data_IF_335298904134
#
_entry.id   IF_335298904134
#
_cell.length_a   1.000
_cell.length_b   1.000
_cell.length_c   1.000
_cell.angle_alpha   90.00
_cell.angle_beta   90.00
_cell.angle_gamma   90.00
#
_symmetry.space_group_name_H-M   'P 1'
#
loop_
_entity.id
_entity.type
_entity.pdbx_description
1 polymer ?
#
# COMPACT_ATOMS: atom_id res chain seq x y z
N UNK A 1 44.47 23.79 5.54
CA UNK A 1 43.29 23.48 5.93
C UNK A 1 42.02 23.15 4.09
N UNK A 2 41.69 22.02 4.50
CA UNK A 2 41.20 21.36 3.21
C UNK A 2 39.44 21.92 3.11
N UNK A 3 39.31 22.80 1.74
CA UNK A 3 37.53 22.99 1.93
C UNK A 3 36.98 21.58 1.34
N UNK A 4 36.54 21.55 1.64
CA UNK A 4 35.78 20.42 1.20
C UNK A 4 34.19 21.02 0.37
N UNK A 5 34.20 21.11 -1.05
CA UNK A 5 33.31 21.37 -1.35
C UNK A 5 32.19 20.62 -2.00
N UNK A 6 31.21 20.58 -1.05
CA UNK A 6 29.93 19.93 -1.23
C UNK A 6 29.30 20.06 -2.60
N UNK A 7 29.34 19.77 -3.97
CA UNK A 7 28.94 20.29 -4.90
C UNK A 7 27.88 19.50 -4.89
N UNK A 8 26.69 19.96 -4.32
CA UNK A 8 25.00 19.55 -4.40
C UNK A 8 24.77 20.03 -5.64
N UNK A 9 25.13 18.94 -7.14
CA UNK A 9 24.61 18.69 -8.05
C UNK A 9 22.96 18.23 -8.26
N UNK A 10 21.84 18.95 -8.91
CA UNK A 10 21.16 18.74 -8.76
C UNK A 10 21.23 17.78 -10.16
N UNK A 11 20.77 16.55 -9.60
CA UNK A 11 20.68 15.48 -10.65
C UNK A 11 19.72 15.53 -11.45
N UNK A 12 19.68 15.95 -12.47
CA UNK A 12 18.63 16.60 -13.67
C UNK A 12 18.78 15.23 -14.52
N UNK A 13 17.62 14.78 -14.52
CA UNK A 13 16.78 13.83 -15.13
C UNK A 13 16.71 13.99 -16.67
N UNK A 14 17.58 12.61 -17.45
CA UNK A 14 17.52 12.72 -18.88
C UNK A 14 16.36 12.50 -19.59
N UNK A 15 16.17 12.75 -20.90
CA UNK A 15 14.68 12.43 -21.73
C UNK A 15 14.01 11.15 -21.52
N UNK A 16 14.76 10.38 -21.19
CA UNK A 16 14.05 8.50 -21.21
C UNK A 16 13.64 8.54 -19.50
N UNK A 17 14.39 8.72 -18.67
CA UNK A 17 14.09 8.93 -17.38
C UNK A 17 13.13 9.67 -16.88
N UNK A 18 13.07 10.79 -17.32
CA UNK A 18 11.99 11.23 -17.56
C UNK A 18 10.42 11.11 -17.77
N UNK A 19 10.61 10.03 -19.41
CA UNK A 19 9.24 9.24 -19.87
C UNK A 19 9.19 8.68 -18.82
N UNK A 20 10.04 7.88 -17.87
CA UNK A 20 9.74 6.86 -16.98
C UNK A 20 9.17 7.34 -15.60
N UNK A 21 9.59 8.72 -15.51
CA UNK A 21 9.22 9.16 -14.23
C UNK A 21 7.71 9.64 -14.65
N UNK A 22 7.53 10.38 -15.41
CA UNK A 22 5.72 10.29 -16.05
C UNK A 22 5.07 9.41 -16.42
N UNK A 23 5.32 7.99 -16.70
CA UNK A 23 4.59 6.79 -16.62
C UNK A 23 4.52 5.71 -14.90
N UNK A 24 5.30 6.35 -14.06
CA UNK A 24 5.45 5.56 -12.96
C UNK A 24 4.02 6.50 -12.45
N UNK A 25 4.50 8.08 -12.58
CA UNK A 25 2.80 8.97 -12.07
C UNK A 25 1.92 8.66 -12.88
N UNK A 26 1.61 8.31 -14.14
CA UNK A 26 0.31 7.49 -14.76
C UNK A 26 -0.09 6.52 -14.26
N UNK A 27 0.94 5.67 -13.77
CA UNK A 27 0.08 4.67 -13.04
C UNK A 27 -0.23 4.65 -11.81
N UNK A 28 0.18 5.62 -11.05
CA UNK A 28 -0.66 6.26 -9.76
C UNK A 28 -1.81 6.72 -9.71
N UNK A 29 -2.27 7.00 -10.59
CA UNK A 29 -3.77 7.73 -10.81
C UNK A 29 -4.84 6.70 -11.47
N UNK A 30 -4.36 5.52 -11.98
CA UNK A 30 -5.43 5.05 -12.70
C UNK A 30 -6.08 3.72 -11.88
N UNK A 31 -6.21 3.87 -10.65
CA UNK A 31 -6.96 2.95 -9.76
C UNK A 31 -8.69 3.80 -9.45
N UNK A 32 -9.45 3.86 -10.45
CA UNK A 32 -10.69 4.23 -10.10
C UNK A 32 -11.79 2.93 -10.13
N UNK A 33 -11.67 2.95 -8.94
CA UNK A 33 -13.38 1.92 -8.73
C UNK A 33 -13.99 2.46 -8.44
N UNK A 34 -15.48 1.15 -9.05
CA UNK A 34 -16.51 1.95 -8.69
C UNK A 34 -17.34 2.09 -7.26
N UNK A 35 -17.68 3.00 -7.33
CA UNK A 35 -18.14 3.81 -5.50
C UNK A 35 -18.93 3.08 -5.02
N UNK A 36 -19.28 2.47 -4.10
CA UNK A 36 -20.21 1.88 -3.41
C UNK A 36 -20.82 3.10 -2.49
N UNK A 37 -21.77 3.34 -2.77
CA UNK A 37 -22.65 4.70 -2.07
C UNK A 37 -22.96 4.30 -0.20
N UNK A 38 -22.70 3.44 0.60
CA UNK A 38 -22.68 3.54 1.60
C UNK A 38 -21.20 3.45 2.04
N UNK A 39 -19.81 3.69 1.30
CA UNK A 39 -18.75 3.62 2.24
C UNK A 39 -18.47 4.51 3.28
N UNK A 40 -18.01 4.59 4.13
CA UNK A 40 -17.56 4.94 5.82
C UNK A 40 -16.04 5.84 5.19
N UNK A 41 -16.21 7.03 5.10
CA UNK A 41 -15.06 8.11 5.00
C UNK A 41 -14.63 8.68 6.29
N UNK A 42 -13.13 9.06 6.12
CA UNK A 42 -12.20 9.95 7.31
C UNK A 42 -12.45 9.17 8.56
N UNK A 43 -12.16 9.62 9.74
CA UNK A 43 -12.18 9.31 11.12
C UNK A 43 -13.50 7.89 11.65
N UNK A 44 -14.23 8.83 10.87
CA UNK A 44 -15.78 7.55 11.42
C UNK A 44 -15.38 6.50 10.43
N UNK A 45 -14.74 6.14 9.50
CA UNK A 45 -14.12 4.32 8.63
C UNK A 45 -13.60 4.22 9.69
N UNK A 46 -12.24 5.00 9.83
CA UNK A 46 -10.90 4.22 10.68
C UNK A 46 -11.68 3.69 12.28
N UNK A 47 -12.78 4.35 12.40
CA UNK A 47 -12.90 3.90 14.01
C UNK A 47 -13.96 2.36 13.75
N UNK A 48 -15.01 2.95 12.61
CA UNK A 48 -15.85 1.89 12.83
C UNK A 48 -14.77 0.58 12.13
N UNK A 49 -13.75 0.26 11.06
CA UNK A 49 -12.68 -0.53 11.18
C UNK A 49 -11.95 -0.84 12.17
N UNK A 50 -11.27 -0.30 13.08
CA UNK A 50 -10.96 -0.71 13.87
C UNK A 50 -11.67 -1.39 15.34
N UNK A 51 -13.06 -1.12 15.20
CA UNK A 51 -13.90 -1.68 15.73
C UNK A 51 -14.35 -3.31 15.42
N UNK A 52 -14.69 -2.90 14.04
CA UNK A 52 -15.12 -4.52 13.22
C UNK A 52 -13.29 -5.56 13.24
N UNK A 53 -12.57 -5.09 13.67
CA UNK A 53 -10.85 -5.77 13.71
C UNK A 53 -11.11 -5.97 15.09
N UNK A 54 -11.60 -5.53 16.18
CA UNK A 54 -11.39 -5.77 17.31
C UNK A 54 -12.42 -6.43 17.66
N UNK A 55 -13.63 -7.13 17.35
CA UNK A 55 -14.93 -7.86 17.40
C UNK A 55 -14.63 -9.08 16.97
N UNK A 56 -13.82 -8.95 15.63
CA UNK A 56 -13.31 -10.37 14.76
C UNK A 56 -11.64 -10.82 15.55
N UNK A 57 -11.60 -10.03 16.40
CA UNK A 57 -10.08 -10.49 17.45
C UNK A 57 -8.62 -10.55 15.84
N UNK A 58 -8.96 -10.17 15.44
CA UNK A 58 -8.20 -9.56 13.98
C UNK A 58 -7.49 -8.04 13.83
N UNK A 59 -5.62 -8.52 13.97
CA UNK A 59 -5.39 -7.22 13.14
C UNK A 59 -5.30 -6.89 11.67
N UNK A 60 -5.48 -5.56 11.63
CA UNK A 60 -5.25 -5.13 10.06
C UNK A 60 -4.51 -3.79 9.56
N UNK A 61 -4.00 -3.12 8.92
CA UNK A 61 -3.20 -2.04 8.54
C UNK A 61 -4.27 -1.47 7.65
N UNK A 62 -3.80 0.08 7.54
CA UNK A 62 -4.74 0.80 7.01
C UNK A 62 -3.64 0.95 5.71
N UNK A 63 -4.25 0.86 4.38
CA UNK A 63 -3.81 0.79 3.64
C UNK A 63 -4.41 2.41 2.32
N UNK A 64 -3.83 2.24 1.19
CA UNK A 64 -4.84 2.96 0.30
C UNK A 64 -4.42 5.05 0.37
N UNK A 65 -5.33 5.35 -0.39
CA UNK A 65 -5.33 6.76 0.00
C UNK A 65 -5.22 7.72 0.71
N UNK A 66 -6.07 6.98 2.08
CA UNK A 66 -6.37 7.36 3.32
C UNK A 66 -5.43 6.88 4.45
N UNK A 67 -4.53 6.14 4.16
CA UNK A 67 -3.08 6.01 4.78
C UNK A 67 -1.99 6.99 4.34
N UNK A 68 -2.15 7.74 3.06
CA UNK A 68 -1.28 8.89 3.11
C UNK A 68 -1.93 10.33 3.63
N UNK A 69 -3.37 10.31 3.55
CA UNK A 69 -3.58 11.20 4.04
C UNK A 69 -3.54 11.70 5.61
N UNK A 70 -3.97 10.83 6.14
CA UNK A 70 -3.09 10.78 8.01
C UNK A 70 -1.89 11.29 8.19
N UNK A 71 -1.11 11.12 7.35
CA UNK A 71 0.56 11.28 7.59
C UNK A 71 1.00 12.99 6.92
N UNK A 72 0.28 13.65 7.88
CA UNK A 72 0.26 15.05 7.99
C UNK A 72 -0.22 15.84 9.30
N UNK A 73 0.43 16.33 10.50
CA UNK A 73 -0.07 16.83 11.33
C UNK A 73 -0.50 17.97 11.38
N UNK A 74 -0.59 19.01 10.08
CA UNK A 74 -1.59 20.04 9.85
C UNK A 74 -2.76 19.31 9.16
N UNK A 75 -2.90 17.92 9.28
CA UNK A 75 -4.69 17.93 8.92
C UNK A 75 -5.62 18.10 9.75
N UNK A 76 -6.63 18.70 8.91
CA UNK A 76 -7.84 18.75 10.03
C UNK A 76 -8.86 17.41 9.66
N UNK A 77 -9.56 17.26 10.18
CA UNK A 77 -10.50 15.91 10.97
C UNK A 77 -11.70 16.21 9.24
N UNK A 78 -11.98 17.23 8.93
CA UNK A 78 -13.14 17.29 7.33
C UNK A 78 -12.03 17.08 6.20
N UNK A 79 -11.06 17.17 6.24
CA UNK A 79 -9.99 16.60 4.81
C UNK A 79 -9.93 15.21 4.35
N UNK A 80 -9.79 14.73 6.26
CA UNK A 80 -10.11 13.15 5.70
C UNK A 80 -11.19 12.45 5.43
N UNK A 81 -12.24 13.18 5.35
CA UNK A 81 -13.27 12.50 4.76
C UNK A 81 -13.66 13.45 3.34
N UNK A 82 -12.63 13.86 2.73
CA UNK A 82 -12.02 13.69 1.33
C UNK A 82 -11.82 12.77 0.44
N UNK A 83 -11.53 11.69 1.10
CA UNK A 83 -10.82 10.37 0.34
C UNK A 83 -12.42 9.47 0.36
N UNK A 84 -12.46 8.63 -0.16
CA UNK A 84 -13.78 7.95 -1.07
C UNK A 84 -13.83 6.54 0.07
N UNK A 85 -13.04 6.49 0.57
CA UNK A 85 -13.20 5.43 1.59
C UNK A 85 -12.31 5.04 2.47
N UNK A 86 -12.54 3.50 3.09
CA UNK A 86 -11.39 3.41 3.91
C UNK A 86 -10.84 2.13 3.71
N UNK A 87 -9.66 2.35 2.93
CA UNK A 87 -8.64 0.44 2.47
C UNK A 87 -8.19 -0.25 3.82
N UNK A 88 -8.57 -1.47 3.81
CA UNK A 88 -7.82 -2.15 5.24
C UNK A 88 -7.61 -3.38 4.72
N UNK A 89 -6.03 -3.84 5.01
CA UNK A 89 -5.49 -4.85 4.90
C UNK A 89 -5.69 -5.69 6.30
N UNK A 90 -6.37 -6.46 5.85
CA UNK A 90 -6.51 -7.88 7.01
C UNK A 90 -5.39 -8.56 7.19
N UNK A 91 -4.96 -9.15 8.25
CA UNK A 91 -3.71 -10.07 8.27
C UNK A 91 -3.87 -11.37 8.84
N UNK A 92 -5.31 -11.70 9.18
CA UNK A 92 -5.53 -12.98 9.66
C UNK A 92 -6.40 -13.69 8.45
N UNK A 93 -5.86 -15.04 8.34
CA UNK A 93 -6.67 -16.00 7.02
C UNK A 93 -7.99 -16.11 7.51
N UNK A 94 -7.94 -16.23 9.04
CA UNK A 94 -9.65 -16.75 9.60
C UNK A 94 -10.63 -15.65 9.43
N UNK A 95 -9.84 -14.20 9.24
CA UNK A 95 -11.16 -13.17 9.10
C UNK A 95 -12.50 -13.10 8.60
N UNK A 96 -13.52 -13.39 8.79
CA UNK A 96 -14.82 -13.98 8.46
C UNK A 96 -16.05 -12.71 8.45
N UNK A 97 -15.69 -11.74 7.30
CA UNK A 97 -16.88 -10.68 7.13
C UNK A 97 -18.27 -11.47 7.18
N UNK A 98 -19.31 -10.42 7.67
CA UNK A 98 -20.53 -10.74 7.20
C UNK A 98 -21.22 -10.21 6.17
N UNK A 99 -20.54 -9.56 5.64
CA UNK A 99 -20.82 -8.90 4.09
C UNK A 99 -19.34 -8.44 3.59
N UNK A 100 -19.87 -7.94 2.42
CA UNK A 100 -18.29 -7.97 1.51
C UNK A 100 -17.31 -6.30 2.36
N UNK A 101 -18.70 -5.89 2.16
CA UNK A 101 -18.45 -4.15 2.87
C UNK A 101 -18.78 -3.68 4.21
N UNK A 102 -18.88 -5.05 5.03
CA UNK A 102 -18.83 -4.64 6.26
C UNK A 102 -18.53 -3.51 6.93
N UNK A 103 -19.47 -2.36 7.18
CA UNK A 103 -19.12 -1.39 8.01
C UNK A 103 -19.28 -0.16 6.72
N UNK A 104 -19.09 -0.58 6.11
CA UNK A 104 -18.23 0.49 4.96
C UNK A 104 -17.19 0.39 4.72
N UNK A 105 -16.39 -0.48 4.68
CA UNK A 105 -14.64 -0.26 4.57
C UNK A 105 -14.46 -1.13 3.38
N UNK A 106 -13.62 -1.10 2.67
CA UNK A 106 -13.08 -1.73 1.36
C UNK A 106 -12.06 -2.84 2.36
N UNK A 107 -12.32 -3.86 2.59
CA UNK A 107 -12.05 -4.78 3.67
C UNK A 107 -10.97 -5.47 1.78
N UNK A 108 -9.91 -5.69 2.45
CA UNK A 108 -8.64 -6.42 1.61
C UNK A 108 -8.54 -7.51 2.33
N UNK A 109 -8.80 -8.77 1.72
CA UNK A 109 -8.69 -10.41 2.51
C UNK A 109 -7.61 -10.87 1.90
N UNK A 110 -6.96 -11.71 2.77
CA UNK A 110 -6.00 -12.19 2.29
C UNK A 110 -6.28 -13.41 1.64
N UNK A 111 -5.95 -14.60 0.71
CA UNK A 111 -6.35 -15.64 0.01
C UNK A 111 -4.80 -15.94 0.02
N UNK A 112 -4.41 -17.48 -0.58
CA UNK A 112 -2.94 -18.38 -0.76
C UNK A 112 -3.81 -19.29 -1.21
N UNK A 113 -3.19 -19.01 -2.78
CA UNK A 113 -3.48 -20.30 -3.21
C UNK A 113 -1.68 -20.85 -3.85
N UNK A 114 -1.43 -21.50 -4.68
CA UNK A 114 -0.15 -21.88 -5.74
C UNK A 114 -0.47 -21.40 -7.22
N UNK A 115 0.26 -20.34 -7.54
CA UNK A 115 0.31 -20.08 -8.94
C UNK A 115 1.44 -20.27 -9.78
N UNK A 116 1.28 -20.75 -11.25
CA UNK A 116 1.92 -21.15 -12.25
C UNK A 116 2.96 -20.18 -12.60
N UNK A 117 4.22 -19.44 -12.41
CA UNK A 117 5.12 -18.31 -12.64
C UNK A 117 5.69 -18.85 -13.90
N UNK A 118 6.17 -18.04 -14.95
CA UNK A 118 7.16 -18.10 -15.73
C UNK A 118 8.31 -17.52 -15.40
N UNK A 119 9.48 -18.46 -15.29
CA UNK A 119 10.71 -18.28 -15.25
C UNK A 119 11.11 -17.42 -16.27
N UNK A 120 12.79 -16.23 -15.88
CA UNK A 120 13.56 -15.78 -17.26
C UNK A 120 13.85 -17.23 -17.82
N UNK A 121 14.50 -18.08 -17.11
CA UNK A 121 14.26 -19.66 -18.44
C UNK A 121 13.19 -20.03 -18.74
N UNK A 122 12.64 -19.90 -19.17
CA UNK A 122 11.17 -20.44 -19.23
C UNK A 122 10.47 -21.52 -19.22
N UNK A 123 11.06 -21.71 -17.92
CA UNK A 123 10.78 -22.96 -17.05
C UNK A 123 9.76 -22.75 -16.24
N UNK A 124 8.53 -23.23 -15.85
CA UNK A 124 7.38 -23.38 -14.91
C UNK A 124 7.35 -23.61 -13.90
N UNK A 125 7.34 -22.85 -12.63
CA UNK A 125 7.28 -23.40 -11.33
C UNK A 125 5.89 -23.22 -10.85
N UNK A 126 5.50 -23.96 -10.06
CA UNK A 126 4.24 -23.80 -9.17
C UNK A 126 4.75 -23.44 -7.75
N UNK A 127 4.55 -21.99 -7.42
CA UNK A 127 5.14 -21.33 -6.32
C UNK A 127 3.27 -21.41 -5.09
N UNK A 128 3.88 -21.10 -4.16
CA UNK A 128 2.21 -20.98 -3.02
C UNK A 128 2.60 -19.47 -2.94
N UNK A 129 1.53 -18.57 -3.68
CA UNK A 129 1.92 -17.02 -3.15
C UNK A 129 1.00 -16.80 -1.92
N UNK A 130 0.91 -15.70 -1.35
CA UNK A 130 -0.49 -14.74 -0.85
C UNK A 130 -1.01 -13.78 -1.29
N UNK A 131 -2.02 -13.70 -1.29
CA UNK A 131 -2.51 -12.39 -1.93
C UNK A 131 -3.34 -11.33 -1.60
N UNK A 132 -3.82 -9.99 -1.74
CA UNK A 132 -5.02 -9.91 -0.74
C UNK A 132 -6.26 -9.23 -2.14
N UNK A 133 -7.36 -9.44 -1.88
CA UNK A 133 -8.26 -9.47 -2.55
C UNK A 133 -9.44 -8.67 -2.12
N UNK A 134 -10.33 -7.24 -2.72
CA UNK A 134 -11.23 -6.50 -2.57
C UNK A 134 -12.30 -7.23 -2.16
N UNK A 135 -13.63 -6.52 -1.86
CA UNK A 135 -14.93 -6.98 -1.99
C UNK A 135 -15.68 -7.05 -3.68
N UNK A 136 -14.53 -6.10 -4.09
CA UNK A 136 -14.93 -6.27 -5.87
C UNK A 136 -13.98 -7.34 -6.69
N UNK A 137 -13.24 -7.96 -5.93
CA UNK A 137 -12.52 -8.67 -6.71
C UNK A 137 -11.13 -8.41 -7.02
N UNK A 138 -10.82 -7.00 -6.71
CA UNK A 138 -9.34 -6.44 -7.42
C UNK A 138 -8.02 -7.06 -6.39
N UNK A 139 -7.07 -7.07 -6.73
CA UNK A 139 -6.25 -7.71 -6.85
C UNK A 139 -5.04 -6.57 -6.01
N UNK A 140 -4.28 -6.79 -4.96
CA UNK A 140 -3.33 -5.59 -4.67
C UNK A 140 -2.09 -6.18 -5.32
N UNK A 141 -1.08 -5.35 -6.17
CA UNK A 141 -0.29 -5.27 -6.29
C UNK A 141 1.26 -5.49 -5.56
N UNK A 142 1.21 -5.50 -4.56
CA UNK A 142 2.33 -6.34 -3.46
C UNK A 142 1.17 -7.26 -2.43
N UNK A 143 2.35 -7.71 -1.30
CA UNK A 143 2.09 -8.96 -0.43
C UNK A 143 2.39 -8.26 0.76
N UNK A 144 2.11 -8.90 1.83
CA UNK A 144 2.65 -8.93 3.11
C UNK A 144 3.47 -9.58 3.78
N UNK A 145 3.74 -9.54 4.42
CA UNK A 145 4.65 -10.54 5.34
C UNK A 145 4.39 -9.99 6.89
N UNK A 146 3.99 -11.13 8.01
CA UNK A 146 3.92 -10.78 9.21
C UNK A 146 5.26 -11.60 9.91
N UNK A 147 6.12 -9.97 10.50
CA UNK A 147 7.05 -10.92 11.35
C UNK A 147 6.67 -10.84 12.99
N UNK A 148 6.06 -10.04 12.91
CA UNK A 148 5.06 -9.97 14.67
C UNK A 148 3.71 -10.31 14.93
N UNK A 149 3.41 -10.94 16.15
CA UNK A 149 2.12 -10.90 16.05
C UNK A 149 1.51 -9.38 16.85
N UNK A 150 0.60 -9.21 16.25
CA UNK A 150 -0.29 -8.00 16.47
C UNK A 150 -1.56 -8.08 17.23
N UNK A 151 -1.96 -7.30 18.28
CA UNK A 151 -3.04 -7.00 18.83
C UNK A 151 -4.19 -6.87 18.12
N UNK A 152 -5.46 -7.27 18.42
CA UNK A 152 -6.64 -7.06 17.28
C UNK A 152 -6.79 -5.48 17.25
N UNK A 153 -7.01 -4.89 16.17
CA UNK A 153 -7.59 -3.19 15.53
C UNK A 153 -6.95 -2.81 14.16
N UNK A 154 -7.26 -1.66 13.75
CA UNK A 154 -6.67 -0.90 12.85
C UNK A 154 -5.65 -0.38 12.94
N UNK A 155 -4.43 -0.94 12.44
CA UNK A 155 -2.99 -0.56 12.56
C UNK A 155 -2.56 1.02 11.65
N UNK A 156 -2.13 1.63 12.20
CA UNK A 156 -1.34 3.16 11.22
C UNK A 156 0.02 2.90 10.36
N UNK A 157 0.03 2.45 9.47
CA UNK A 157 1.41 2.07 8.96
C UNK A 157 2.45 3.24 8.88
N UNK A 158 3.60 3.42 9.35
CA UNK A 158 4.64 4.51 9.15
C UNK A 158 4.53 5.15 7.78
N UNK A 159 4.60 5.88 7.49
CA UNK A 159 5.04 7.10 6.65
C UNK A 159 5.81 6.48 5.52
N UNK A 160 6.98 5.62 6.02
CA UNK A 160 7.65 5.24 4.37
C UNK A 160 7.49 3.76 4.65
N UNK A 161 6.65 3.07 5.61
CA UNK A 161 5.91 1.94 4.92
C UNK A 161 4.86 2.45 4.01
N UNK A 162 3.99 3.79 3.94
CA UNK A 162 2.66 3.80 2.67
C UNK A 162 3.85 4.05 1.79
N UNK A 163 5.18 4.85 1.87
CA UNK A 163 5.94 5.27 0.58
C UNK A 163 6.25 3.95 -0.47
N UNK A 164 6.75 3.09 0.44
CA UNK A 164 7.17 1.81 -0.25
C UNK A 164 5.52 1.01 -0.75
N UNK A 165 4.49 1.30 -0.02
CA UNK A 165 3.47 0.88 -0.60
C UNK A 165 2.91 1.35 -1.88
N UNK A 166 3.16 2.52 -2.10
CA UNK A 166 3.11 3.21 -3.36
C UNK A 166 4.12 2.64 -4.84
N UNK A 167 5.45 2.93 -4.13
CA UNK A 167 6.32 2.56 -5.03
C UNK A 167 6.31 1.22 -5.47
N UNK A 168 5.85 0.20 -4.83
CA UNK A 168 5.29 -1.46 -5.14
C UNK A 168 4.09 -1.72 -6.12
N UNK A 169 2.93 -0.91 -5.68
CA UNK A 169 2.34 -0.54 -6.72
C UNK A 169 2.44 0.06 -8.03
N UNK A 170 3.10 1.04 -8.03
CA UNK A 170 3.40 1.52 -9.10
C UNK A 170 4.04 0.69 -10.14
N UNK A 171 5.71 0.27 -9.48
CA UNK A 171 6.50 -0.83 -10.50
C UNK A 171 5.94 -2.20 -10.32
N UNK A 172 4.79 -2.59 -9.75
CA UNK A 172 3.88 -3.97 -10.73
C UNK A 172 3.31 -3.48 -11.46
N UNK A 173 3.07 -2.40 -12.11
CA UNK A 173 2.06 -1.72 -13.87
C UNK A 173 3.21 -1.57 -14.38
N UNK A 174 4.43 -1.87 -14.06
CA UNK A 174 5.53 -1.52 -15.19
C UNK A 174 5.93 -2.69 -16.00
N UNK A 175 5.32 -2.80 -17.40
CA UNK A 175 5.87 -4.12 -18.40
C UNK A 175 7.61 -3.39 -18.88
N UNK A 176 8.41 -3.64 -17.96
CA UNK A 176 10.16 -3.55 -18.37
C UNK A 176 10.37 -4.69 -19.47
N UNK A 177 9.48 -5.52 -20.34
CA UNK A 177 9.96 -6.20 -21.02
C UNK A 177 9.13 -4.96 -22.47
N UNK A 178 8.60 -4.20 -22.31
CA UNK A 178 8.02 -3.74 -23.47
C UNK A 178 8.26 -1.54 -23.60
N UNK A 179 9.60 -1.55 -22.36
CA UNK A 179 9.54 -0.23 -22.07
C UNK A 179 10.87 -0.29 -22.69
N UNK A 180 11.12 0.74 -24.32
CA UNK A 180 12.40 1.20 -24.42
C UNK A 180 13.11 2.20 -23.83
N UNK A 181 12.51 2.73 -22.20
CA UNK A 181 13.07 3.54 -21.39
C UNK A 181 14.07 3.00 -20.44
N UNK A 182 15.06 3.48 -19.53
CA UNK A 182 15.48 3.03 -18.40
C UNK A 182 14.59 3.52 -17.17
N UNK A 183 14.25 3.12 -16.18
CA UNK A 183 13.66 2.70 -15.38
C UNK A 183 14.95 2.49 -14.23
N UNK A 184 15.48 3.62 -13.79
CA UNK A 184 16.66 2.85 -12.68
C UNK A 184 16.73 3.89 -11.44
N UNK A 185 17.23 3.42 -10.47
CA UNK A 185 17.10 3.87 -9.25
C UNK A 185 17.21 5.64 -9.44
N UNK A 186 18.18 6.38 -10.40
CA UNK A 186 17.72 7.72 -9.85
C UNK A 186 15.98 8.15 -10.33
N UNK A 187 15.15 7.44 -11.14
CA UNK A 187 13.75 7.53 -11.15
C UNK A 187 12.95 7.38 -10.76
N UNK A 188 13.35 6.35 -9.65
CA UNK A 188 12.52 5.72 -8.31
C UNK A 188 13.02 6.68 -7.10
N UNK A 189 14.38 7.12 -7.05
CA UNK A 189 14.23 8.30 -5.83
C UNK A 189 13.57 9.51 -6.41
N UNK A 190 13.56 9.69 -7.70
CA UNK A 190 12.44 11.33 -7.94
C UNK A 190 11.15 10.95 -7.64
N UNK A 191 10.64 9.74 -7.74
CA UNK A 191 9.53 9.55 -7.76
C UNK A 191 8.77 9.16 -5.97
N UNK A 192 10.27 8.40 -5.26
CA UNK A 192 10.03 8.44 -3.99
C UNK A 192 9.89 10.02 -3.47
N UNK A 193 11.27 11.01 -3.66
CA UNK A 193 10.79 12.32 -3.41
C UNK A 193 9.89 13.32 -3.54
N UNK A 194 9.24 12.50 -5.23
CA UNK A 194 7.71 13.54 -5.17
C UNK A 194 6.79 12.48 -3.93
N UNK A 195 6.53 11.59 -3.77
CA UNK A 195 5.73 11.07 -2.75
C UNK A 195 6.06 11.93 -1.31
N UNK A 196 7.21 11.72 -0.54
CA UNK A 196 7.30 12.29 0.54
C UNK A 196 7.10 14.07 0.50
N UNK A 197 6.72 14.84 -0.65
CA UNK A 197 6.58 16.16 -0.38
C UNK A 197 4.75 15.98 0.02
N UNK A 198 3.82 14.81 -0.49
CA UNK A 198 2.43 14.81 0.37
C UNK A 198 2.43 14.06 1.19
N UNK A 199 3.48 12.84 1.28
CA UNK A 199 3.25 12.37 2.65
C UNK A 199 4.21 12.46 3.83
N UNK A 200 4.00 13.08 4.70
CA UNK A 200 4.94 13.56 6.17
C UNK A 200 5.07 12.70 6.73
N UNK A 201 5.76 12.94 8.05
CA UNK A 201 6.55 12.13 8.73
C UNK A 201 5.72 11.94 10.24
N UNK A 202 4.25 13.01 10.31
CA UNK A 202 4.07 13.10 11.81
C UNK A 202 2.55 12.73 11.04
N UNK A 203 1.99 12.58 12.37
CA UNK A 203 0.27 12.59 12.46
C UNK A 203 -0.39 13.16 12.93
N UNK A 204 -1.56 13.91 12.71
CA UNK A 204 -2.47 14.66 13.91
C UNK A 204 -2.73 14.32 14.78
N UNK A 205 -2.83 14.94 15.89
CA UNK A 205 -2.99 14.52 17.51
C UNK A 205 -4.32 13.85 17.40
N UNK A 206 -5.64 13.81 16.89
CA UNK A 206 -6.67 13.18 16.87
C UNK A 206 -6.32 11.93 16.39
N UNK A 207 -5.87 12.03 15.21
CA UNK A 207 -5.65 10.24 14.83
C UNK A 207 -4.74 9.80 16.13
N UNK A 208 -3.61 10.31 16.38
CA UNK A 208 -2.23 10.03 17.10
C UNK A 208 -2.79 9.50 18.79
N UNK A 209 -3.91 10.40 19.54
CA UNK A 209 -4.85 9.93 20.61
C UNK A 209 -5.40 9.17 20.52
N UNK A 210 -5.93 8.77 19.41
CA UNK A 210 -7.42 7.70 19.09
C UNK A 210 -6.81 6.48 18.77
N UNK A 211 -5.65 6.13 17.96
CA UNK A 211 -5.03 5.01 17.59
C UNK A 211 -3.62 5.25 18.44
N UNK A 212 -3.96 5.01 19.78
CA UNK A 212 -2.41 5.17 20.32
C UNK A 212 -2.27 3.55 20.59
N UNK A 213 -0.97 3.17 20.31
CA UNK A 213 -0.76 1.70 20.50
C UNK A 213 -1.26 0.97 19.10
N UNK A 214 -1.62 1.59 18.44
CA UNK A 214 -1.66 1.12 17.12
C UNK A 214 -1.27 1.87 15.84
N UNK A 215 0.01 2.42 16.27
CA UNK A 215 0.72 2.91 15.09
C UNK A 215 2.21 2.49 15.03
N UNK A 216 2.14 2.14 13.53
CA UNK A 216 3.44 1.36 13.38
C UNK A 216 4.39 2.14 12.73
N UNK A 217 4.82 3.03 14.12
CA UNK A 217 6.03 4.31 13.61
C UNK A 217 6.74 4.34 15.03
N UNK A 218 8.07 4.48 14.37
CA UNK A 218 8.95 4.83 15.88
C UNK A 218 9.11 6.14 16.63
N UNK A 219 8.13 7.04 15.85
CA UNK A 219 8.07 8.37 16.66
C UNK A 219 6.62 8.14 17.69
N UNK A 220 6.18 7.15 17.42
CA UNK A 220 4.85 7.44 18.45
C UNK A 220 4.87 5.93 19.26
N UNK A 221 5.19 4.69 18.55
CA UNK A 221 5.51 3.98 19.46
C UNK A 221 7.06 3.03 19.38
N UNK A 222 7.52 2.60 20.41
CA UNK A 222 9.27 2.30 20.95
C UNK A 222 8.99 1.00 20.88
N UNK A 223 8.13 0.40 21.15
CA UNK A 223 8.18 -1.12 20.34
C UNK A 223 8.41 -1.98 19.21
N UNK A 224 9.04 -2.88 19.01
CA UNK A 224 9.72 -3.49 18.23
C UNK A 224 8.57 -3.94 17.09
N UNK A 225 7.15 -3.68 16.76
CA UNK A 225 6.22 -3.76 16.53
C UNK A 225 5.88 -3.04 15.07
N UNK A 226 6.60 -1.73 14.68
CA UNK A 226 7.35 -0.81 14.22
C UNK A 226 7.72 -1.69 12.70
N UNK A 227 8.41 -3.00 12.80
CA UNK A 227 8.80 -3.73 11.30
C UNK A 227 7.60 -5.23 11.38
N UNK A 228 6.52 -5.11 12.13
CA UNK A 228 5.36 -6.29 11.97
C UNK A 228 4.82 -6.41 11.79
N UNK A 229 4.95 -5.97 10.02
CA UNK A 229 4.57 -6.09 8.39
C UNK A 229 5.35 -5.48 7.80
N UNK A 230 6.37 -6.16 6.81
CA UNK A 230 7.04 -6.05 5.47
C UNK A 230 6.13 -6.16 4.49
N UNK A 231 6.69 -5.40 3.24
CA UNK A 231 5.86 -5.51 2.45
C UNK A 231 6.45 -6.60 1.05
N UNK A 232 6.11 -6.92 0.38
CA UNK A 232 6.53 -8.11 -0.56
C UNK A 232 6.15 -7.15 -1.77
N UNK A 233 7.12 -7.18 -2.38
CA UNK A 233 6.95 -6.40 -3.90
C UNK A 233 6.39 -7.71 -4.92
N UNK A 234 5.30 -7.28 -5.82
CA UNK A 234 4.62 -8.04 -6.76
C UNK A 234 5.57 -7.41 -8.09
N UNK A 235 5.90 -8.38 -8.98
CA UNK A 235 6.05 -8.33 -10.11
C UNK A 235 5.05 -8.33 -11.28
N UNK A 236 4.94 -7.73 -12.72
CA UNK A 236 3.85 -8.07 -13.27
C UNK A 236 3.27 -8.78 -13.73
N UNK A 237 4.38 -9.77 -13.62
CA UNK A 237 3.95 -11.12 -14.24
C UNK A 237 3.22 -11.88 -13.36
N UNK A 238 3.94 -11.46 -11.70
CA UNK A 238 3.20 -12.24 -10.27
C UNK A 238 1.48 -11.61 -10.52
N UNK A 239 1.25 -10.35 -11.02
CA UNK A 239 0.02 -10.16 -10.72
C UNK A 239 -0.69 -10.34 -11.98
N UNK A 240 0.14 -10.54 -12.98
CA UNK A 240 -1.15 -11.56 -14.29
C UNK A 240 -1.23 -12.95 -13.71
N UNK A 241 -0.58 -13.79 -13.35
CA UNK A 241 -0.24 -14.84 -13.15
C UNK A 241 -1.45 -15.16 -12.21
N UNK A 242 -2.10 -14.15 -11.23
CA UNK A 242 -2.95 -13.98 -9.97
C UNK A 242 -3.94 -13.74 -10.77
N UNK A 243 -4.19 -12.41 -11.69
CA UNK A 243 -5.25 -12.28 -11.99
C UNK A 243 -6.07 -13.41 -13.54
N UNK A 244 -4.95 -14.18 -13.96
CA UNK A 244 -5.18 -15.28 -14.44
C UNK A 244 -6.14 -16.28 -13.64
N UNK A 245 -5.52 -16.47 -12.38
CA UNK A 245 -6.33 -17.82 -11.90
C UNK A 245 -7.46 -17.50 -11.57
N UNK A 246 -7.16 -16.60 -10.68
CA UNK A 246 -8.82 -15.70 -10.03
C UNK A 246 -10.11 -15.47 -11.36
N UNK A 247 -9.39 -15.70 -12.45
CA UNK A 247 -10.36 -15.23 -14.13
C UNK A 247 -10.77 -14.15 -14.21
N UNK A 248 -9.78 -13.02 -13.78
CA UNK A 248 -10.32 -11.37 -14.20
C UNK A 248 -10.29 -11.25 -15.88
N UNK A 249 -8.47 -12.43 -16.18
CA UNK A 249 -8.31 -11.68 -17.55
C UNK A 249 -9.10 -13.20 -18.17
N UNK A 250 -9.79 -13.09 -18.35
CA UNK A 250 -10.71 -14.66 -19.03
C UNK A 250 -12.02 -14.95 -19.35
N UNK A 251 -12.79 -13.95 -19.93
CA UNK A 251 -14.16 -13.70 -20.27
C UNK A 251 -13.71 -13.25 -22.05
#
# INVERSE_FOLDING_TARGET
MKLTLCCNQKIKLDTKQKLGLKNLLLLEQKLKHPEYPDMKKGINGLNTAHRILKKYDSPGVLIGGLAEGVWNQRRKRHELYKHKDVDVLVLDKNFKLSRKFEGGIDWWLPKEEKITIRSDGGNKENVSYQWWTNGNGVILSFGVKKDYQLSPGLYIPSSEWVLSMREAEADAGVDYSRLDVQIDNEVFDQFRNHLKKRIKTRLPGFIKDRFKGHILSPYYEKDNKNDAVNLIKFDLNTVIAINKLEGIYGK
#
